data_IF_363236986168
#
_entry.id   IF_363236986168
#
_cell.length_a   1.000
_cell.length_b   1.000
_cell.length_c   1.000
_cell.angle_alpha   90.00
_cell.angle_beta   90.00
_cell.angle_gamma   90.00
#
_symmetry.space_group_name_H-M   'P 1'
#
loop_
_entity.id
_entity.type
_entity.pdbx_description
1 polymer ?
#
# COMPACT_ATOMS: atom_id res chain seq x y z
N UNK A 1 5.04 16.96 -18.35
CA UNK A 1 4.24 18.15 -18.85
C UNK A 1 4.73 18.99 -19.85
N UNK A 2 4.44 19.30 -20.72
CA UNK A 2 5.06 20.74 -21.74
C UNK A 2 5.42 21.94 -21.22
N UNK A 3 6.90 22.57 -21.56
CA UNK A 3 7.58 23.72 -21.11
C UNK A 3 6.55 24.79 -20.36
N UNK A 4 5.91 25.12 -21.50
CA UNK A 4 4.86 26.40 -21.63
C UNK A 4 4.03 25.84 -20.71
N UNK A 5 3.18 24.69 -21.20
CA UNK A 5 2.19 24.69 -19.85
C UNK A 5 2.33 24.81 -18.59
N UNK A 6 3.56 24.36 -17.96
CA UNK A 6 3.78 24.74 -16.45
C UNK A 6 4.07 25.93 -16.46
N UNK A 7 5.17 26.50 -17.48
CA UNK A 7 5.49 28.40 -17.33
C UNK A 7 3.95 29.47 -17.23
N UNK A 8 2.92 28.86 -18.07
CA UNK A 8 1.57 29.57 -18.01
C UNK A 8 1.15 29.44 -16.74
N UNK A 9 0.75 27.69 -16.08
CA UNK A 9 0.21 27.74 -14.74
C UNK A 9 0.75 28.23 -13.31
N UNK A 10 2.37 28.09 -13.53
CA UNK A 10 3.31 29.04 -12.25
C UNK A 10 2.88 30.55 -11.79
N UNK A 11 3.13 31.11 -13.60
CA UNK A 11 3.02 32.77 -13.46
C UNK A 11 1.24 33.02 -13.48
N UNK A 12 0.79 31.94 -13.58
CA UNK A 12 -1.21 32.54 -13.61
C UNK A 12 -1.02 33.50 -12.27
N UNK A 13 -1.80 34.51 -12.49
CA UNK A 13 -2.35 35.23 -10.87
C UNK A 13 -3.46 34.28 -11.00
N UNK A 14 -4.25 33.68 -10.51
CA UNK A 14 -4.67 32.81 -10.02
C UNK A 14 -4.36 31.48 -9.60
N UNK A 15 -3.34 31.26 -9.98
CA UNK A 15 -2.62 30.18 -9.00
C UNK A 15 -1.88 30.58 -8.09
N UNK A 16 -1.26 30.33 -6.57
CA UNK A 16 -0.71 30.21 -5.35
C UNK A 16 0.47 29.20 -5.55
N UNK A 17 1.44 29.36 -5.01
CA UNK A 17 2.97 28.41 -5.16
C UNK A 17 3.37 28.56 -3.79
N UNK A 18 3.61 27.39 -3.12
CA UNK A 18 4.82 27.69 -1.70
C UNK A 18 6.28 26.65 -2.22
N UNK A 19 7.15 27.27 -1.74
CA UNK A 19 8.54 26.85 -2.07
C UNK A 19 9.18 26.86 -1.00
N UNK A 20 10.10 25.97 -1.04
CA UNK A 20 11.35 25.65 -0.34
C UNK A 20 12.86 26.40 -0.66
N UNK A 21 13.11 27.20 -0.04
CA UNK A 21 14.19 28.19 -0.60
C UNK A 21 15.50 27.82 0.25
N UNK A 22 16.31 27.58 0.19
CA UNK A 22 17.81 27.98 0.80
C UNK A 22 18.70 28.22 0.34
N UNK A 23 19.39 29.38 1.58
CA UNK A 23 19.98 30.51 1.64
C UNK A 23 21.36 30.40 0.30
N UNK A 24 21.49 30.86 -0.80
CA UNK A 24 20.94 32.71 -0.76
C UNK A 24 19.32 32.82 -1.20
N UNK A 25 19.58 32.36 -2.37
CA UNK A 25 18.02 31.90 -3.02
C UNK A 25 17.43 30.78 -3.79
N UNK A 26 18.13 29.18 -3.34
CA UNK A 26 17.92 28.34 -4.10
C UNK A 26 17.07 27.78 -3.97
N UNK A 27 16.25 27.11 -4.87
CA UNK A 27 14.55 26.62 -4.65
C UNK A 27 14.57 25.20 -4.86
N UNK A 28 14.41 24.10 -4.14
CA UNK A 28 14.71 22.87 -3.51
C UNK A 28 13.51 22.30 -3.75
N UNK A 29 12.34 23.11 -4.03
CA UNK A 29 11.05 22.49 -3.96
C UNK A 29 9.75 23.03 -4.00
N UNK A 30 8.93 23.08 -4.79
CA UNK A 30 7.48 24.00 -4.76
C UNK A 30 6.26 22.86 -4.84
N UNK A 31 5.26 23.75 -4.60
CA UNK A 31 3.76 23.20 -4.52
C UNK A 31 2.98 23.97 -5.01
N UNK A 32 2.64 24.07 -6.15
CA UNK A 32 1.87 25.08 -7.01
C UNK A 32 0.22 24.58 -7.23
N UNK A 33 -0.62 25.40 -6.94
CA UNK A 33 -2.32 24.73 -6.65
C UNK A 33 -2.85 26.07 -6.97
N UNK A 34 -3.84 25.97 -6.66
CA UNK A 34 -5.24 26.80 -8.00
C UNK A 34 -6.50 26.84 -6.80
N UNK A 35 -6.57 27.96 -5.46
CA UNK A 35 -7.49 27.74 -4.49
C UNK A 35 -9.00 27.99 -4.85
N UNK A 36 -10.02 27.17 -4.69
CA UNK A 36 -11.03 27.38 -5.19
C UNK A 36 -12.56 27.66 -3.69
N UNK A 37 -11.89 28.97 -3.15
CA UNK A 37 -12.64 29.19 -1.91
C UNK A 37 -14.08 28.99 -1.36
N UNK A 38 -14.28 29.36 -2.72
CA UNK A 38 -16.08 29.04 -2.56
C UNK A 38 -16.44 28.13 -2.47
N UNK A 39 -15.81 26.93 -3.21
CA UNK A 39 -15.80 25.35 -2.97
C UNK A 39 -15.11 24.40 -2.44
N UNK A 40 -14.61 25.45 -1.14
CA UNK A 40 -14.04 24.88 -0.26
C UNK A 40 -12.61 23.93 -0.72
N UNK A 41 -12.39 23.98 -1.96
CA UNK A 41 -11.35 23.20 -2.25
C UNK A 41 -10.01 23.72 -2.69
N UNK A 42 -9.00 22.77 -3.27
CA UNK A 42 -8.04 23.29 -3.86
C UNK A 42 -7.03 22.56 -4.65
N UNK A 43 -7.03 22.29 -5.97
CA UNK A 43 -6.09 21.71 -7.01
C UNK A 43 -4.89 22.14 -6.87
N UNK A 44 -4.52 20.66 -6.40
CA UNK A 44 -2.89 21.04 -6.67
C UNK A 44 -2.06 20.09 -8.02
N UNK A 45 -1.90 21.44 -8.69
CA UNK A 45 -1.20 21.33 -9.79
C UNK A 45 -0.19 20.47 -9.92
N UNK A 46 1.26 21.25 -9.48
CA UNK A 46 2.18 21.01 -9.87
C UNK A 46 2.88 20.61 -7.65
N UNK A 47 3.41 19.58 -7.97
CA UNK A 47 4.09 19.06 -6.55
C UNK A 47 5.64 18.41 -7.20
N UNK A 48 6.81 19.29 -6.51
CA UNK A 48 8.13 18.13 -7.31
C UNK A 48 9.46 19.14 -6.02
N UNK A 49 10.00 18.31 -5.91
CA UNK A 49 11.02 18.10 -5.21
C UNK A 49 12.18 18.00 -6.16
N UNK A 50 13.05 18.75 -6.25
CA UNK A 50 15.00 18.76 -7.13
C UNK A 50 15.63 17.20 -6.65
N UNK A 51 15.90 16.66 -7.84
CA UNK A 51 16.24 15.12 -7.59
C UNK A 51 17.45 14.52 -6.81
N UNK A 52 18.20 15.77 -6.31
CA UNK A 52 19.34 15.64 -5.69
C UNK A 52 18.63 16.06 -3.87
N UNK A 53 18.04 16.36 -3.92
CA UNK A 53 17.39 16.38 -2.24
C UNK A 53 15.67 16.32 -2.08
N UNK A 54 15.73 14.81 -3.21
CA UNK A 54 14.67 14.04 -2.79
C UNK A 54 14.76 12.78 -1.77
N UNK A 55 13.83 12.06 -1.15
CA UNK A 55 14.28 11.36 -0.07
C UNK A 55 14.51 11.88 1.81
N UNK A 56 14.54 13.56 1.29
CA UNK A 56 15.31 13.76 2.56
C UNK A 56 14.17 14.44 3.29
N UNK A 57 13.20 14.27 3.01
CA UNK A 57 11.79 14.88 4.18
C UNK A 57 11.04 15.99 3.34
N UNK A 58 11.45 16.89 2.34
CA UNK A 58 11.57 17.84 2.37
C UNK A 58 9.70 18.06 1.62
N UNK A 59 9.94 17.02 0.78
CA UNK A 59 8.29 16.98 -0.06
C UNK A 59 7.32 16.86 1.31
N UNK A 60 7.11 15.88 2.39
CA UNK A 60 6.35 15.88 3.44
C UNK A 60 6.06 16.76 4.39
N UNK A 61 7.18 17.58 4.69
CA UNK A 61 7.40 18.95 5.49
C UNK A 61 7.01 20.36 4.47
N UNK A 62 6.99 20.22 3.35
CA UNK A 62 6.30 21.20 2.49
C UNK A 62 4.76 20.84 2.42
N UNK A 63 4.24 19.34 1.96
CA UNK A 63 2.66 19.15 2.11
C UNK A 63 2.13 19.92 3.85
N UNK A 64 3.14 19.65 4.78
CA UNK A 64 2.48 20.19 6.07
C UNK A 64 2.29 21.33 6.45
N UNK A 65 3.25 22.36 5.38
CA UNK A 65 3.21 23.72 5.49
C UNK A 65 2.18 23.70 4.55
N UNK A 66 1.78 23.54 3.57
CA UNK A 66 0.76 24.02 2.85
C UNK A 66 -0.48 23.82 3.38
N UNK A 67 -1.21 22.61 3.96
CA UNK A 67 -2.11 22.12 4.76
C UNK A 67 -2.30 23.04 5.82
N UNK A 68 -1.18 23.41 6.55
CA UNK A 68 -1.95 24.24 7.78
C UNK A 68 -2.10 25.80 6.96
N UNK A 69 -0.92 26.30 6.82
CA UNK A 69 -0.98 27.43 5.55
C UNK A 69 -2.38 27.59 4.83
N UNK A 70 -2.96 26.11 4.39
CA UNK A 70 -4.47 26.98 3.49
C UNK A 70 -5.49 27.34 4.93
N UNK A 71 -5.27 26.06 5.36
CA UNK A 71 -6.48 25.94 6.30
C UNK A 71 -6.45 27.33 7.94
N UNK A 72 -5.41 27.86 7.78
CA UNK A 72 -5.41 29.34 8.45
C UNK A 72 -5.62 30.11 7.50
N UNK A 73 -5.16 30.68 6.92
CA UNK A 73 -5.65 31.46 5.83
C UNK A 73 -6.93 31.44 5.01
N UNK A 74 -7.73 30.19 4.78
CA UNK A 74 -8.68 29.85 3.85
C UNK A 74 -9.78 29.05 4.56
N UNK A 75 -11.11 29.01 3.82
CA UNK A 75 -12.16 27.77 4.23
C UNK A 75 -11.59 26.54 3.30
N UNK A 76 -10.55 26.35 2.75
CA UNK A 76 -10.37 24.88 2.33
C UNK A 76 -10.46 24.03 3.17
N UNK A 77 -10.61 22.48 2.56
CA UNK A 77 -10.33 21.72 3.40
C UNK A 77 -10.28 20.55 2.73
N UNK A 78 -10.40 21.07 1.10
CA UNK A 78 -9.89 19.40 0.80
C UNK A 78 -9.07 20.22 -0.52
N UNK A 79 -8.05 18.81 -0.59
CA UNK A 79 -7.09 19.02 -2.00
C UNK A 79 -7.80 17.71 -2.93
N UNK A 80 -7.71 18.62 -4.32
CA UNK A 80 -7.93 17.50 -5.10
C UNK A 80 -6.42 17.55 -6.45
N UNK A 81 -5.96 16.55 -6.85
CA UNK A 81 -5.01 16.36 -7.40
C UNK A 81 -4.44 15.66 -8.87
N UNK A 82 -4.29 15.61 -9.85
CA UNK A 82 -4.00 14.19 -10.79
C UNK A 82 -2.76 13.74 -10.45
N UNK A 83 -2.53 12.71 -9.70
CA UNK A 83 -0.94 12.33 -9.67
C UNK A 83 -0.25 11.18 -10.59
N UNK A 84 0.65 11.58 -11.01
CA UNK A 84 1.08 10.59 -11.90
C UNK A 84 1.86 8.98 -11.07
N UNK A 85 2.15 7.91 -12.28
CA UNK A 85 1.86 6.78 -11.23
C UNK A 85 3.49 6.40 -10.27
N UNK A 86 4.37 7.57 -10.45
CA UNK A 86 5.55 7.95 -9.27
C UNK A 86 5.01 8.26 -8.23
N UNK A 87 3.79 9.14 -8.00
CA UNK A 87 3.60 10.11 -6.99
C UNK A 87 2.79 9.64 -6.31
N UNK A 88 1.89 8.71 -6.77
CA UNK A 88 0.39 8.28 -5.93
C UNK A 88 1.04 7.35 -4.52
N UNK A 89 2.40 6.97 -4.62
CA UNK A 89 2.38 6.58 -3.11
C UNK A 89 3.20 7.85 -2.27
N UNK A 90 4.06 8.55 -2.56
CA UNK A 90 3.74 9.74 -2.20
C UNK A 90 2.61 10.80 -1.42
N UNK A 91 1.41 10.89 -2.57
CA UNK A 91 0.00 11.65 -2.01
C UNK A 91 -0.52 10.18 -1.32
N UNK A 92 -0.26 8.79 -1.03
CA UNK A 92 -0.93 8.36 -0.06
C UNK A 92 -0.67 8.33 1.36
N UNK A 93 0.53 8.28 1.20
CA UNK A 93 1.63 8.93 2.57
C UNK A 93 0.92 10.60 3.06
N UNK A 94 0.60 11.03 2.11
CA UNK A 94 0.24 12.30 2.66
C UNK A 94 -0.87 12.39 2.69
N UNK A 95 -1.79 11.38 2.93
CA UNK A 95 -3.26 11.11 3.09
C UNK A 95 -4.35 11.41 2.21
N UNK A 96 -3.59 11.32 0.86
CA UNK A 96 -4.39 11.28 0.20
C UNK A 96 -5.06 9.98 -0.56
N UNK A 97 -6.33 9.71 -1.34
CA UNK A 97 -7.09 8.95 -1.29
C UNK A 97 -7.34 8.49 -2.89
N UNK A 98 -7.78 7.30 -3.92
CA UNK A 98 -8.38 7.43 -4.85
C UNK A 98 -9.81 7.33 -4.59
N UNK A 99 -10.55 7.26 -3.67
CA UNK A 99 -11.79 7.37 -3.72
C UNK A 99 -12.18 8.65 -3.28
N UNK A 100 -13.04 9.49 -4.11
CA UNK A 100 -13.18 11.02 -4.43
C UNK A 100 -14.81 11.17 -3.51
N UNK A 101 -14.65 11.31 -2.44
CA UNK A 101 -15.80 11.40 -1.40
C UNK A 101 -16.84 12.82 -1.85
N UNK A 102 -15.89 13.56 -2.46
CA UNK A 102 -16.36 15.43 -2.38
C UNK A 102 -17.34 15.27 -3.97
N UNK A 103 -18.54 15.38 -3.87
CA UNK A 103 -19.70 15.43 -4.64
C UNK A 103 -18.94 16.19 -5.94
N UNK A 104 -19.42 15.30 -6.76
CA UNK A 104 -18.87 15.36 -8.29
C UNK A 104 -18.93 16.78 -8.87
N UNK A 105 -21.01 17.77 -8.12
CA UNK A 105 -21.22 19.16 -8.52
C UNK A 105 -19.95 20.02 -8.25
N UNK A 106 -19.33 19.61 -7.48
CA UNK A 106 -18.10 20.62 -6.68
C UNK A 106 -16.80 21.22 -7.18
N UNK A 107 -16.32 20.11 -7.85
CA UNK A 107 -15.09 20.21 -8.25
C UNK A 107 -15.21 19.50 -10.17
N UNK A 108 -15.85 19.12 -10.22
CA UNK A 108 -16.05 17.94 -12.19
C UNK A 108 -16.30 19.72 -12.93
N UNK A 109 -15.41 19.55 -13.91
CA UNK A 109 -15.17 20.93 -14.70
C UNK A 109 -14.45 22.18 -14.36
N UNK A 110 -14.29 22.47 -12.89
CA UNK A 110 -13.37 23.11 -12.46
C UNK A 110 -11.85 23.07 -12.86
N UNK A 111 -11.35 21.46 -12.11
CA UNK A 111 -10.06 21.01 -13.00
C UNK A 111 -9.62 20.59 -13.88
N UNK A 112 -8.55 20.15 -14.28
CA UNK A 112 -7.81 19.99 -15.68
C UNK A 112 -8.19 18.06 -15.42
N UNK A 113 -8.21 17.95 -16.38
CA UNK A 113 -8.23 16.50 -16.25
C UNK A 113 -6.57 15.91 -16.95
N UNK A 114 -6.32 15.31 -16.92
CA UNK A 114 -4.63 14.98 -16.97
C UNK A 114 -4.98 13.71 -17.84
N UNK A 115 -4.17 13.63 -19.15
CA UNK A 115 -4.07 11.83 -19.60
C UNK A 115 -2.66 11.57 -18.99
N UNK A 116 -3.25 9.98 -18.10
CA UNK A 116 -2.15 9.28 -18.18
C UNK A 116 -1.97 9.31 -16.22
N UNK A 117 -2.75 10.52 -15.46
CA UNK A 117 -3.08 10.86 -14.26
C UNK A 117 -4.13 10.16 -13.52
N UNK A 118 -4.02 9.53 -11.93
CA UNK A 118 -4.85 9.21 -11.42
C UNK A 118 -5.56 10.22 -10.15
N UNK A 119 -6.49 10.67 -10.31
CA UNK A 119 -7.45 11.67 -9.84
C UNK A 119 -7.18 11.02 -8.11
N UNK A 120 -6.65 12.16 -7.17
CA UNK A 120 -6.63 11.71 -5.87
C UNK A 120 -7.35 12.84 -4.78
N UNK A 121 -8.07 12.43 -3.75
CA UNK A 121 -8.44 13.71 -2.61
C UNK A 121 -7.55 13.42 -1.64
N UNK A 122 -7.16 14.31 -0.89
CA UNK A 122 -7.03 14.73 0.51
C UNK A 122 -7.69 15.62 1.13
N UNK A 123 -8.46 14.95 2.17
CA UNK A 123 -9.93 15.59 3.28
C UNK A 123 -9.05 15.80 4.32
N UNK A 124 -8.67 17.45 4.42
CA UNK A 124 -7.67 17.71 6.08
C UNK A 124 -8.40 17.37 7.45
N UNK A 125 -8.02 17.08 8.02
CA UNK A 125 -8.38 17.26 9.74
C UNK A 125 -8.58 18.38 10.41
N UNK A 126 -9.81 18.51 10.56
CA UNK A 126 -9.74 19.58 11.18
C UNK A 126 -9.02 20.28 12.88
N UNK A 127 -8.70 19.56 13.52
CA UNK A 127 -7.93 20.01 15.01
C UNK A 127 -6.63 19.75 14.70
N UNK A 128 -6.11 19.08 13.36
CA UNK A 128 -4.87 18.64 13.56
C UNK A 128 -3.47 20.03 12.66
N UNK A 129 -2.64 20.52 13.67
CA UNK A 129 -1.51 21.13 12.79
C UNK A 129 -0.58 19.90 12.06
N UNK A 130 -0.85 20.16 10.83
CA UNK A 130 0.62 19.43 10.36
C UNK A 130 1.49 19.17 10.76
N UNK A 131 2.58 20.37 10.99
CA UNK A 131 3.61 20.65 11.06
C UNK A 131 3.99 19.99 12.65
N UNK A 132 3.59 19.89 13.35
CA UNK A 132 3.19 19.50 15.36
C UNK A 132 2.88 17.67 14.84
N UNK A 133 2.02 16.85 13.84
CA UNK A 133 1.84 16.03 13.62
C UNK A 133 2.71 14.96 14.18
N UNK A 134 4.09 15.10 14.34
CA UNK A 134 4.99 14.26 14.56
C UNK A 134 4.84 14.00 16.11
N UNK A 135 5.13 15.03 16.60
CA UNK A 135 4.86 15.43 18.01
C UNK A 135 3.50 15.30 19.06
N UNK A 136 2.85 15.36 18.20
CA UNK A 136 1.11 14.93 18.70
C UNK A 136 1.02 13.35 18.44
N UNK A 137 1.41 12.69 17.41
CA UNK A 137 1.69 11.75 17.53
C UNK A 137 2.38 10.75 19.03
N UNK A 138 3.63 11.31 18.80
CA UNK A 138 4.38 10.77 19.86
C UNK A 138 3.77 11.29 21.62
N UNK A 139 2.89 11.73 21.88
CA UNK A 139 2.20 12.47 23.01
C UNK A 139 1.29 11.40 22.83
N UNK A 140 0.25 10.95 21.90
CA UNK A 140 -1.13 10.05 22.10
C UNK A 140 -0.15 8.52 22.14
N UNK A 141 0.89 8.08 21.88
CA UNK A 141 1.17 6.94 22.23
C UNK A 141 2.42 6.92 23.15
N UNK A 142 2.66 7.69 23.86
CA UNK A 142 2.83 8.16 25.15
C UNK A 142 1.99 7.95 26.28
N UNK A 143 0.74 8.59 26.22
CA UNK A 143 -0.42 8.46 27.13
C UNK A 143 -1.17 7.66 27.06
N UNK A 144 -0.83 6.38 25.75
CA UNK A 144 -1.75 4.66 25.57
C UNK A 144 -0.76 3.70 26.26
N UNK A 145 0.68 4.52 25.94
CA UNK A 145 1.36 3.13 27.12
C UNK A 145 1.38 3.60 28.23
N UNK A 146 1.50 5.08 28.87
CA UNK A 146 1.36 4.68 30.44
C UNK A 146 -0.20 4.08 31.20
N UNK A 147 -0.91 4.37 30.39
CA UNK A 147 -2.57 4.09 30.44
C UNK A 147 -2.21 2.34 30.40
N UNK A 148 -1.42 1.47 29.62
CA UNK A 148 -0.99 0.34 29.52
C UNK A 148 -0.35 -0.03 30.62
N UNK A 149 0.96 0.59 30.79
CA UNK A 149 1.80 -0.01 31.96
C UNK A 149 0.86 0.28 33.09
N UNK A 150 0.03 1.41 33.76
CA UNK A 150 -0.68 1.05 34.95
C UNK A 150 -1.63 -0.21 34.93
N UNK A 151 -1.83 -1.30 33.93
CA UNK A 151 -2.62 -2.21 34.04
C UNK A 151 -1.91 -3.40 33.71
N UNK A 152 -0.77 -3.34 32.83
CA UNK A 152 0.13 -4.11 32.33
C UNK A 152 0.82 -4.76 33.02
N UNK A 153 0.71 -6.25 33.73
CA UNK A 153 1.65 -6.93 34.45
C UNK A 153 3.09 -7.67 33.47
N UNK A 154 2.61 -7.25 31.96
CA UNK A 154 3.54 -7.87 31.26
C UNK A 154 5.20 -8.07 31.64
N UNK A 155 5.33 -7.49 32.20
CA UNK A 155 6.94 -6.72 32.80
C UNK A 155 7.72 -7.78 33.72
N UNK A 156 6.30 -8.25 34.61
CA UNK A 156 6.43 -9.37 35.56
C UNK A 156 7.48 -10.61 34.83
N UNK A 157 8.25 -11.49 35.30
CA UNK A 157 9.05 -12.18 34.83
C UNK A 157 9.00 -13.40 36.07
N UNK A 158 8.04 -14.61 35.67
CA UNK A 158 7.46 -14.96 36.36
C UNK A 158 8.62 -16.69 36.61
N UNK A 159 9.26 -16.91 37.60
CA UNK A 159 9.65 -17.93 37.40
C UNK A 159 9.28 -19.72 36.54
N UNK A 160 9.80 -20.54 36.36
CA UNK A 160 9.24 -21.77 35.55
C UNK A 160 8.68 -22.71 37.14
N UNK A 161 7.82 -23.75 36.17
CA UNK A 161 7.11 -24.22 37.32
C UNK A 161 7.95 -25.13 37.79
N UNK A 162 7.59 -25.29 38.89
CA UNK A 162 8.66 -26.09 40.31
C UNK A 162 8.45 -27.76 39.30
N UNK A 163 7.42 -28.10 39.10
CA UNK A 163 7.29 -29.52 38.00
C UNK A 163 8.45 -29.87 37.32
N UNK A 164 8.82 -28.66 36.31
CA UNK A 164 10.17 -28.83 35.46
C UNK A 164 11.44 -28.87 36.14
N UNK A 165 11.62 -28.92 37.31
CA UNK A 165 13.11 -28.99 38.08
C UNK A 165 14.03 -30.10 37.70
N UNK A 166 13.26 -31.25 37.34
CA UNK A 166 13.63 -32.59 37.16
C UNK A 166 13.68 -33.05 35.28
N UNK A 167 12.68 -32.42 34.46
CA UNK A 167 12.58 -31.73 33.05
C UNK A 167 10.97 -31.57 32.66
N UNK A 168 10.99 -31.18 31.74
CA UNK A 168 9.97 -30.41 31.04
C UNK A 168 8.68 -31.77 31.22
N UNK A 169 7.95 -31.30 31.39
CA UNK A 169 6.36 -32.17 31.91
C UNK A 169 5.60 -31.49 31.38
N UNK A 170 4.29 -31.98 31.18
CA UNK A 170 2.71 -31.45 30.37
C UNK A 170 2.56 -31.20 31.87
N UNK A 171 1.68 -29.53 32.05
CA UNK A 171 1.11 -28.82 33.01
C UNK A 171 -0.40 -28.66 32.64
N UNK A 172 -1.09 -28.51 33.60
CA UNK A 172 -2.53 -27.69 33.18
C UNK A 172 -2.30 -26.11 33.42
N UNK A 173 -2.62 -25.09 32.02
CA UNK A 173 -2.04 -24.09 32.45
C UNK A 173 -2.74 -23.33 33.55
N UNK A 174 -4.13 -23.74 34.02
CA UNK A 174 -4.98 -22.88 34.69
C UNK A 174 -4.41 -23.58 36.08
N UNK A 175 -3.96 -24.58 36.28
CA UNK A 175 -3.16 -23.94 37.42
C UNK A 175 -1.73 -23.90 38.13
N UNK A 176 -1.46 -23.01 37.18
CA UNK A 176 -0.08 -21.53 36.97
C UNK A 176 -1.15 -20.45 37.86
N UNK A 177 -1.23 -19.87 38.44
CA UNK A 177 -2.06 -18.78 39.24
C UNK A 177 -1.59 -17.64 38.37
N UNK A 178 -0.33 -17.21 37.72
CA UNK A 178 -0.27 -16.40 36.65
C UNK A 178 -0.70 -16.38 35.30
N UNK A 179 -1.13 -17.13 34.71
CA UNK A 179 -1.48 -17.85 33.42
C UNK A 179 -3.50 -17.27 34.12
N UNK A 180 -3.73 -17.95 35.19
CA UNK A 180 -5.01 -17.88 35.67
C UNK A 180 -5.13 -16.61 35.85
N UNK A 181 -4.43 -15.92 36.63
CA UNK A 181 -4.72 -14.34 36.99
C UNK A 181 -4.61 -13.32 35.36
N UNK A 182 -4.05 -13.93 34.61
CA UNK A 182 -3.69 -13.36 33.06
C UNK A 182 -5.39 -13.21 32.30
N UNK A 183 -6.32 -13.87 32.75
CA UNK A 183 -7.56 -14.20 31.93
C UNK A 183 -7.69 -15.03 30.96
N UNK A 184 -5.98 -15.29 31.19
CA UNK A 184 -6.02 -16.69 29.45
C UNK A 184 -6.78 -17.62 29.63
N UNK A 185 -7.28 -18.40 28.73
CA UNK A 185 -8.15 -19.47 28.13
C UNK A 185 -7.58 -19.98 27.53
N UNK A 186 -7.83 -20.98 27.32
CA UNK A 186 -7.66 -22.65 26.21
C UNK A 186 -8.26 -21.75 24.48
N UNK A 187 -9.11 -21.46 24.92
CA UNK A 187 -9.91 -20.82 23.42
C UNK A 187 -8.76 -19.84 22.82
N UNK A 188 -8.19 -19.39 23.61
CA UNK A 188 -7.66 -17.77 23.61
C UNK A 188 -5.84 -18.18 22.75
N UNK A 189 -5.66 -19.46 23.93
CA UNK A 189 -4.30 -19.81 23.40
C UNK A 189 -4.84 -20.83 21.92
N UNK A 190 -5.98 -21.12 21.84
CA UNK A 190 -6.15 -22.27 20.58
C UNK A 190 -6.23 -20.82 19.27
N UNK A 191 -6.93 -19.84 19.72
CA UNK A 191 -6.45 -19.05 18.42
C UNK A 191 -5.54 -17.95 18.05
N UNK A 192 -4.16 -18.23 19.06
CA UNK A 192 -3.21 -17.67 19.06
C UNK A 192 -2.28 -18.68 18.29
N UNK A 193 -2.59 -20.13 18.41
CA UNK A 193 -2.04 -20.92 17.72
C UNK A 193 -2.17 -20.99 16.30
N UNK A 194 -3.55 -20.84 16.19
CA UNK A 194 -4.19 -20.49 14.30
C UNK A 194 -2.66 -19.70 13.38
N UNK A 195 -2.62 -20.82 12.58
CA UNK A 195 -1.59 -19.80 12.04
C UNK A 195 -2.00 -18.55 11.47
N UNK A 196 -0.55 -17.87 12.19
CA UNK A 196 -0.84 -16.53 11.47
C UNK A 196 -0.36 -16.53 10.53
N UNK A 197 -0.49 -15.96 9.13
CA UNK A 197 -0.06 -15.46 8.42
C UNK A 197 1.37 -14.93 7.77
N UNK A 198 1.96 -15.65 7.06
CA UNK A 198 3.05 -14.64 7.27
C UNK A 198 3.41 -13.22 6.80
N UNK A 199 4.21 -12.64 7.28
CA UNK A 199 4.28 -10.96 7.22
C UNK A 199 4.26 -10.24 5.46
N UNK A 200 4.19 -11.54 4.53
CA UNK A 200 3.59 -10.91 3.58
C UNK A 200 2.30 -10.95 2.98
N UNK A 201 1.52 -12.15 3.23
CA UNK A 201 0.41 -12.75 3.51
C UNK A 201 -0.12 -11.81 2.33
N UNK A 202 -0.52 -10.24 3.11
CA UNK A 202 -1.86 -9.54 3.04
C UNK A 202 -1.41 -8.62 1.35
N UNK A 203 0.26 -8.93 1.44
CA UNK A 203 0.37 -8.10 -0.10
C UNK A 203 0.44 -9.28 -1.24
N UNK A 204 0.66 -10.85 -1.00
CA UNK A 204 0.51 -11.70 -1.74
C UNK A 204 -0.67 -11.90 -1.91
N UNK A 205 -2.01 -11.52 -1.23
CA UNK A 205 -2.95 -11.88 -1.50
C UNK A 205 -3.60 -10.81 -2.09
N UNK A 206 -3.55 -9.65 -2.10
CA UNK A 206 -3.79 -8.66 -2.79
C UNK A 206 -3.31 -8.57 -4.30
N UNK A 207 -1.84 -9.03 -4.72
CA UNK A 207 -1.43 -8.87 -6.04
C UNK A 207 -2.38 -10.60 -6.70
N UNK A 208 -2.80 -11.57 -5.64
CA UNK A 208 -3.12 -12.21 -6.50
C UNK A 208 -5.24 -11.83 -6.98
N UNK A 209 -5.28 -11.24 -5.94
CA UNK A 209 -6.36 -10.65 -6.18
C UNK A 209 -6.60 -9.84 -7.46
N UNK A 210 -5.35 -8.91 -7.73
CA UNK A 210 -5.23 -8.13 -8.65
C UNK A 210 -4.72 -9.02 -9.77
N UNK A 211 -4.38 -9.80 -9.99
CA UNK A 211 -3.87 -10.56 -10.97
C UNK A 211 -5.57 -11.46 -11.57
N UNK A 212 -6.00 -12.28 -10.83
CA UNK A 212 -7.37 -12.92 -10.95
C UNK A 212 -8.15 -11.63 -11.75
N UNK A 213 -8.63 -10.63 -11.13
CA UNK A 213 -9.60 -9.24 -11.46
C UNK A 213 -8.93 -8.88 -12.81
N UNK A 214 -7.41 -9.36 -13.91
CA UNK A 214 -7.32 -8.92 -14.63
C UNK A 214 -8.11 -9.24 -15.70
N UNK A 215 -8.38 -8.97 -16.69
CA UNK A 215 -8.81 -9.31 -18.23
C UNK A 215 -8.21 -10.35 -18.59
N UNK A 216 -7.22 -10.52 -18.69
CA UNK A 216 -6.50 -11.66 -19.25
C UNK A 216 -6.00 -12.45 -18.17
N UNK A 217 -6.73 -12.83 -16.83
CA UNK A 217 -6.65 -13.68 -16.36
C UNK A 217 -7.50 -15.13 -16.81
N UNK A 218 -8.59 -15.12 -17.61
CA UNK A 218 -9.75 -16.10 -17.78
C UNK A 218 -9.32 -17.29 -18.05
N UNK A 219 -7.63 -17.74 -18.88
CA UNK A 219 -7.07 -18.99 -19.04
C UNK A 219 -6.50 -19.31 -17.98
N UNK A 220 -6.52 -18.97 -16.86
CA UNK A 220 -5.76 -19.45 -15.71
C UNK A 220 -5.80 -18.96 -14.64
N UNK A 221 -7.24 -19.08 -14.43
CA UNK A 221 -8.19 -18.88 -13.52
C UNK A 221 -8.34 -20.62 -12.70
N UNK A 222 -8.24 -21.39 -13.33
CA UNK A 222 -8.58 -22.74 -12.86
C UNK A 222 -7.55 -23.84 -13.34
N UNK A 223 -7.49 -25.12 -12.93
CA UNK A 223 -6.26 -26.02 -13.45
C UNK A 223 -7.03 -26.16 -15.10
N UNK A 224 -6.07 -26.75 -16.09
CA UNK A 224 -6.53 -27.35 -17.45
C UNK A 224 -7.27 -28.26 -17.32
N UNK A 225 -8.14 -28.58 -17.84
CA UNK A 225 -8.95 -29.58 -17.87
C UNK A 225 -8.73 -31.06 -18.54
N UNK A 226 -8.10 -31.82 -18.04
CA UNK A 226 -7.89 -32.93 -18.61
C UNK A 226 -8.88 -33.15 -19.87
N UNK A 227 -9.55 -33.55 -19.49
CA UNK A 227 -10.87 -33.85 -20.17
C UNK A 227 -10.50 -32.87 -21.33
N UNK A 228 -11.19 -31.75 -21.67
CA UNK A 228 -11.12 -30.85 -22.71
C UNK A 228 -9.45 -30.94 -23.10
N UNK A 229 -8.46 -30.98 -22.74
CA UNK A 229 -7.10 -30.98 -23.52
C UNK A 229 -6.33 -32.35 -23.10
N UNK A 230 -6.48 -33.22 -23.64
CA UNK A 230 -5.57 -35.04 -23.00
C UNK A 230 -4.59 -34.84 -22.93
N UNK A 231 -4.09 -34.18 -23.93
CA UNK A 231 -2.22 -34.43 -24.12
C UNK A 231 -1.55 -33.42 -23.10
N UNK A 232 -2.32 -32.63 -22.31
CA UNK A 232 -1.60 -31.27 -22.02
C UNK A 232 -0.76 -31.41 -20.42
N UNK A 233 -1.08 -32.82 -19.59
CA UNK A 233 -0.54 -33.38 -19.03
C UNK A 233 0.82 -34.51 -19.19
N UNK A 234 0.82 -34.94 -20.41
CA UNK A 234 1.83 -35.09 -21.14
C UNK A 234 2.91 -34.53 -21.36
N UNK A 235 2.67 -32.83 -21.86
CA UNK A 235 3.20 -32.13 -22.09
C UNK A 235 3.72 -31.69 -21.06
N UNK A 236 3.31 -31.00 -19.84
CA UNK A 236 3.74 -29.79 -18.81
C UNK A 236 3.35 -30.65 -17.45
N UNK A 237 4.70 -30.87 -16.95
CA UNK A 237 5.00 -31.41 -15.63
C UNK A 237 4.50 -30.66 -14.21
N UNK A 238 4.90 -29.47 -14.58
CA UNK A 238 3.98 -28.77 -13.14
C UNK A 238 3.38 -28.05 -13.30
N UNK A 239 2.24 -28.66 -13.96
CA UNK A 239 0.83 -27.69 -14.00
C UNK A 239 0.88 -26.52 -12.65
N UNK A 240 0.17 -25.24 -13.30
CA UNK A 240 0.01 -24.15 -12.26
C UNK A 240 -1.19 -23.64 -12.63
N UNK A 241 -2.15 -22.98 -11.66
CA UNK A 241 -2.96 -21.88 -11.88
C UNK A 241 -3.12 -20.79 -11.03
N UNK A 242 -4.37 -20.02 -11.01
CA UNK A 242 -4.19 -18.71 -9.90
C UNK A 242 -5.55 -19.21 -9.18
N UNK A 243 -6.01 -20.59 -9.06
CA UNK A 243 -6.87 -21.15 -7.72
C UNK A 243 -5.70 -22.07 -7.15
N UNK A 244 -5.00 -22.52 -7.90
CA UNK A 244 -3.90 -23.29 -7.14
C UNK A 244 -3.00 -22.70 -6.32
N UNK A 245 -2.59 -21.12 -6.56
CA UNK A 245 -1.94 -20.32 -5.92
C UNK A 245 -2.68 -19.80 -4.87
N UNK A 246 -4.09 -19.60 -5.00
CA UNK A 246 -5.12 -19.49 -3.89
C UNK A 246 -4.80 -20.07 -2.65
N UNK A 247 -4.90 -20.97 -2.86
CA UNK A 247 -5.08 -22.29 -2.14
C UNK A 247 -3.85 -22.56 -1.15
N UNK A 248 -2.98 -22.67 -1.85
CA UNK A 248 -1.27 -22.57 -1.78
C UNK A 248 -1.03 -21.01 -0.65
N UNK A 249 -1.64 -19.95 -0.77
CA UNK A 249 -1.48 -18.87 0.17
C UNK A 249 -2.32 -19.12 1.13
N UNK A 250 -3.26 -19.52 1.43
CA UNK A 250 -4.30 -19.72 2.21
C UNK A 250 -3.95 -21.11 3.28
N UNK A 251 -2.84 -21.90 2.49
CA UNK A 251 -1.80 -23.00 3.46
C UNK A 251 -0.45 -22.70 3.73
N UNK A 252 -0.19 -21.34 3.82
CA UNK A 252 0.60 -20.64 4.36
C UNK A 252 2.24 -21.02 3.19
N UNK A 253 2.04 -21.84 2.47
CA UNK A 253 2.61 -22.63 1.85
C UNK A 253 4.03 -21.20 0.50
N UNK A 254 3.76 -19.73 1.02
CA UNK A 254 4.52 -18.95 0.05
C UNK A 254 5.31 -18.30 1.99
N UNK A 255 6.14 -19.02 1.88
CA UNK A 255 6.53 -18.26 3.20
C UNK A 255 7.59 -16.88 2.68
N UNK A 256 8.07 -16.81 1.40
CA UNK A 256 8.95 -15.35 0.83
C UNK A 256 8.28 -15.27 -0.28
N UNK A 257 8.09 -14.08 -1.30
CA UNK A 257 7.29 -13.96 -2.09
C UNK A 257 8.14 -14.28 -3.80
N UNK A 258 9.46 -14.56 -3.57
CA UNK A 258 9.95 -15.46 -4.49
C UNK A 258 9.30 -16.82 -4.46
N UNK A 259 8.84 -17.92 -3.92
CA UNK A 259 8.06 -18.41 -4.06
C UNK A 259 6.81 -18.38 -4.66
N UNK A 260 6.03 -17.59 -4.50
CA UNK A 260 4.34 -16.85 -5.15
C UNK A 260 5.06 -16.51 -6.31
N UNK A 261 6.18 -15.97 -6.84
CA UNK A 261 6.37 -15.33 -8.35
C UNK A 261 6.72 -16.63 -9.01
N UNK A 262 7.53 -17.58 -8.47
CA UNK A 262 7.96 -19.06 -9.23
C UNK A 262 6.71 -19.49 -9.91
N UNK A 263 5.62 -19.58 -8.75
CA UNK A 263 4.54 -20.45 -9.23
C UNK A 263 3.85 -19.85 -10.57
N UNK A 264 3.88 -18.38 -9.98
CA UNK A 264 3.14 -17.75 -11.31
C UNK A 264 3.71 -17.46 -13.01
N UNK A 265 5.27 -17.52 -12.47
CA UNK A 265 5.97 -17.82 -13.91
C UNK A 265 5.88 -18.85 -14.58
N UNK A 266 5.25 -20.33 -13.49
CA UNK A 266 5.18 -21.29 -14.14
C UNK A 266 3.68 -21.26 -14.73
N UNK A 267 2.98 -20.80 -14.68
CA UNK A 267 1.03 -20.40 -15.29
C UNK A 267 2.03 -19.82 -16.87
N UNK A 268 2.78 -18.88 -16.96
CA UNK A 268 2.71 -18.11 -18.12
C UNK A 268 4.23 -18.97 -18.88
N UNK A 269 4.91 -19.78 -18.10
CA UNK A 269 6.10 -20.54 -18.96
C UNK A 269 5.31 -22.05 -19.69
N UNK A 270 4.64 -22.52 -19.03
CA UNK A 270 3.28 -23.47 -19.34
C UNK A 270 3.06 -22.97 -20.64
N UNK A 271 1.94 -21.71 -20.25
CA UNK A 271 1.65 -21.30 -21.63
C UNK A 271 1.87 -21.20 -22.87
N UNK A 272 3.00 -20.53 -22.42
CA UNK A 272 3.75 -20.50 -23.74
C UNK A 272 4.61 -22.03 -24.27
N UNK A 273 4.90 -23.02 -23.29
CA UNK A 273 5.50 -24.24 -24.09
C UNK A 273 4.32 -24.91 -24.27
N UNK A 274 3.54 -24.83 -24.10
CA UNK A 274 1.83 -25.53 -24.81
C UNK A 274 1.60 -24.79 -26.07
N UNK A 275 1.12 -23.32 -26.28
CA UNK A 275 0.68 -22.96 -26.90
C UNK A 275 1.44 -22.53 -28.14
N UNK A 276 0.66 -22.14 -29.00
CA UNK A 276 1.74 -21.46 -30.16
C UNK A 276 2.01 -19.94 -29.70
N UNK A 277 2.82 -18.66 -29.72
CA UNK A 277 2.92 -17.12 -29.67
C UNK A 277 1.86 -16.32 -30.13
N UNK A 278 1.43 -17.10 -31.22
CA UNK A 278 -0.35 -16.18 -31.83
C UNK A 278 -1.19 -16.19 -31.30
N UNK A 279 -1.43 -17.68 -30.43
CA UNK A 279 -2.88 -17.74 -29.72
C UNK A 279 -2.95 -16.51 -28.53
N UNK A 280 -4.40 -16.54 -28.47
CA UNK A 280 -4.85 -15.79 -27.67
C UNK A 280 -4.55 -16.13 -26.33
N UNK A 281 -4.34 -17.43 -25.52
CA UNK A 281 -3.36 -17.55 -24.18
C UNK A 281 -2.26 -17.74 -24.34
N UNK A 282 -1.37 -17.19 -25.39
CA UNK A 282 0.06 -16.93 -25.22
C UNK A 282 -0.33 -15.39 -25.12
N UNK A 283 -1.07 -14.57 -25.99
CA UNK A 283 -1.22 -13.33 -25.66
C UNK A 283 -1.23 -12.95 -24.41
N UNK A 284 -2.67 -13.63 -24.14
CA UNK A 284 -3.35 -13.27 -22.17
C UNK A 284 -1.67 -13.21 -21.08
N UNK A 285 -0.99 -14.44 -21.75
CA UNK A 285 -0.05 -14.93 -20.18
C UNK A 285 1.09 -13.53 -20.54
N UNK A 286 1.27 -13.38 -21.75
CA UNK A 286 2.23 -12.01 -21.88
C UNK A 286 1.95 -10.95 -20.93
N UNK A 287 0.21 -10.70 -21.24
CA UNK A 287 -0.37 -9.64 -20.47
C UNK A 287 -0.63 -9.71 -19.07
N UNK A 288 -0.62 -10.33 -18.57
CA UNK A 288 -0.86 -11.13 -17.85
C UNK A 288 0.55 -10.93 -16.33
N UNK A 289 1.35 -11.98 -17.11
CA UNK A 289 2.76 -11.53 -17.03
C UNK A 289 3.69 -10.16 -16.69
N UNK A 290 3.37 -9.30 -17.61
CA UNK A 290 3.74 -7.88 -17.65
C UNK A 290 2.74 -6.91 -16.32
N UNK A 291 1.77 -7.22 -16.21
CA UNK A 291 0.67 -6.68 -15.22
C UNK A 291 1.19 -6.93 -13.67
N UNK A 292 1.82 -8.34 -13.88
CA UNK A 292 2.47 -8.77 -12.54
C UNK A 292 3.57 -8.24 -11.82
N UNK A 293 4.61 -8.42 -12.80
CA UNK A 293 5.71 -7.49 -13.05
C UNK A 293 5.42 -5.82 -13.04
N UNK A 294 4.72 -5.22 -13.58
CA UNK A 294 4.16 -4.04 -13.02
C UNK A 294 3.66 -3.86 -11.53
N UNK A 295 3.28 -4.50 -10.90
CA UNK A 295 2.35 -4.03 -9.58
C UNK A 295 3.70 -4.84 -8.29
N UNK A 296 4.35 -6.27 -9.07
CA UNK A 296 5.54 -6.09 -8.07
C UNK A 296 6.90 -5.13 -7.72
N UNK A 297 6.86 -4.31 -8.94
CA UNK A 297 7.55 -3.02 -9.25
C UNK A 297 7.08 -1.47 -8.12
N UNK A 298 5.91 -2.09 -7.94
CA UNK A 298 4.91 -0.89 -6.94
C UNK A 298 5.45 -1.35 -5.85
N UNK A 299 5.24 -2.12 -5.24
CA UNK A 299 5.78 -2.62 -3.74
C UNK A 299 7.09 -2.22 -3.52
N UNK A 300 7.36 -1.44 -2.90
CA UNK A 300 9.01 -0.91 -2.11
C UNK A 300 9.32 -1.78 -1.93
N UNK A 301 9.28 -2.82 -1.28
CA UNK A 301 9.94 -4.00 -0.66
C UNK A 301 10.38 -4.99 -1.28
N UNK A 302 9.38 -4.57 -2.39
CA UNK A 302 9.87 -5.93 -3.73
C UNK A 302 10.29 -5.71 -4.99
N UNK A 303 10.59 -4.17 -4.85
CA UNK A 303 10.76 -3.57 -6.34
C UNK A 303 12.48 -4.25 -6.91
N UNK A 304 13.25 -4.81 -6.52
CA UNK A 304 14.01 -5.51 -6.38
C UNK A 304 13.92 -7.22 -6.99
N UNK A 305 12.97 -7.68 -7.21
CA UNK A 305 12.53 -8.64 -7.50
C UNK A 305 12.11 -8.56 -8.45
N UNK A 306 11.52 -7.50 -8.98
CA UNK A 306 10.90 -7.28 -10.44
C UNK A 306 11.61 -7.10 -11.76
N UNK A 307 11.16 -8.15 -12.50
CA UNK A 307 11.91 -8.48 -13.87
C UNK A 307 12.12 -7.27 -14.89
#
# INVERSE_FOLDING_TARGET
>A
MPKDYIARLVYDKTHLSIAIVKQPLEVVGGITYRPFNSRKFAEIVFCAISSDQQVKGYGAHLMAHLKDYVKATSPIMYFLTYADNYAIGYFKKQGFTKEITLDKSIWMGYIKDYEGGTIMQCSMLPKIRYLQAPRMLQKQKEAVMAKIRAVSKSHIVHPPPAQWKDGICEIDPMSIPAIKESGWSPSMDELSRQPRHGPNYNQLLHLLNDMQNHTAAWPFAQPVNKDEVPDYYEVIKEPMDLSTMEDRLQNDLYPRPEDFIRDAKLIFDNCRKYNNENTPYAKSANKLEKFMWQQIKNIPEWSHLAE
#
